data_IF_725035118060
#
_entry.id   IF_725035118060
#
_cell.length_a   1.000
_cell.length_b   1.000
_cell.length_c   1.000
_cell.angle_alpha   90.00
_cell.angle_beta   90.00
_cell.angle_gamma   90.00
#
_symmetry.space_group_name_H-M   'P 1'
#
loop_
_entity.id
_entity.type
_entity.pdbx_description
1 polymer ?
#
# COMPACT_ATOMS: atom_id res chain seq x y z
N UNK A 1 12.76 15.46 1.36
CA UNK A 1 12.53 14.36 2.49
C UNK A 1 11.04 13.13 2.34
N UNK A 2 12.11 11.79 2.55
CA UNK A 2 11.06 10.48 2.01
C UNK A 2 10.04 10.51 2.64
N UNK A 3 8.85 10.28 3.07
CA UNK A 3 8.23 9.76 3.83
C UNK A 3 8.13 8.22 4.41
N UNK A 4 7.77 7.89 4.64
CA UNK A 4 7.72 6.02 5.08
C UNK A 4 6.19 5.87 5.72
N UNK A 5 5.20 5.55 4.67
CA UNK A 5 3.76 5.15 5.14
C UNK A 5 3.57 3.75 5.43
N UNK A 6 3.51 3.48 6.35
CA UNK A 6 2.60 1.92 6.64
C UNK A 6 1.31 1.68 6.73
N UNK A 7 0.77 0.53 6.24
CA UNK A 7 -0.58 0.11 6.05
C UNK A 7 -0.80 -0.59 6.15
N UNK A 8 -1.76 -1.10 7.05
CA UNK A 8 -2.59 -2.66 7.30
C UNK A 8 -3.84 -2.57 6.08
N UNK A 9 -3.63 -3.67 5.57
CA UNK A 9 -4.05 -4.23 4.54
C UNK A 9 -4.90 -5.73 4.65
N UNK A 10 -5.97 -5.76 4.08
CA UNK A 10 -6.80 -7.33 4.54
C UNK A 10 -5.99 -8.35 2.78
N UNK A 11 -4.94 -7.61 2.13
CA UNK A 11 -4.18 -8.50 1.24
C UNK A 11 -3.31 -9.49 1.81
N UNK A 12 -4.18 -10.88 1.69
CA UNK A 12 -3.71 -12.15 2.58
C UNK A 12 -2.63 -12.88 1.16
N UNK A 13 -2.94 -12.49 0.43
CA UNK A 13 -3.39 -13.75 -0.85
C UNK A 13 -2.08 -13.20 -2.28
N UNK A 14 -1.10 -13.97 -2.45
CA UNK A 14 -0.71 -13.21 -3.90
C UNK A 14 -1.81 -12.95 -4.95
N UNK A 15 -2.71 -13.61 -5.10
CA UNK A 15 -3.51 -13.12 -6.15
C UNK A 15 -3.96 -11.66 -5.85
N UNK A 16 -4.48 -11.52 -4.48
CA UNK A 16 -4.94 -10.08 -4.19
C UNK A 16 -3.80 -8.78 -4.42
N UNK A 17 -2.52 -9.42 -3.72
CA UNK A 17 -1.31 -8.71 -4.09
C UNK A 17 -1.53 -8.17 -5.51
N UNK A 18 -1.27 -9.19 -6.60
CA UNK A 18 -1.15 -9.30 -8.10
C UNK A 18 -2.57 -8.06 -8.24
N UNK A 19 -3.48 -7.93 -7.81
CA UNK A 19 -4.52 -6.78 -7.71
C UNK A 19 -4.17 -5.20 -7.27
N UNK A 20 -3.44 -5.71 -6.40
CA UNK A 20 -3.46 -3.78 -5.73
C UNK A 20 -1.89 -3.57 -6.04
N UNK A 21 -0.73 -4.36 -6.43
CA UNK A 21 0.30 -3.96 -7.41
C UNK A 21 0.59 -2.91 -8.61
N UNK A 22 -0.84 -2.99 -9.48
CA UNK A 22 -0.77 -2.23 -10.44
C UNK A 22 -1.69 -1.27 -10.28
N UNK A 23 -2.16 -0.98 -8.89
CA UNK A 23 -2.84 0.08 -8.94
C UNK A 23 -2.08 1.02 -8.09
N UNK A 24 -1.14 0.25 -7.26
CA UNK A 24 0.14 1.14 -6.46
C UNK A 24 1.13 1.53 -7.72
N UNK A 25 1.43 0.97 -8.47
CA UNK A 25 2.31 1.17 -9.52
C UNK A 25 2.11 2.13 -10.34
N UNK A 26 0.64 2.31 -10.71
CA UNK A 26 0.11 3.79 -11.62
C UNK A 26 -0.11 4.96 -10.69
N UNK A 27 -0.35 4.60 -9.01
CA UNK A 27 -0.70 5.90 -8.14
C UNK A 27 1.23 6.39 -7.79
N UNK A 28 2.39 5.39 -7.91
CA UNK A 28 3.55 5.46 -7.81
C UNK A 28 4.52 6.12 -9.43
N UNK A 29 5.01 7.68 -9.10
CA UNK A 29 5.96 7.34 -9.79
C UNK A 29 7.54 6.97 -9.90
N UNK A 30 8.27 6.79 -10.37
CA UNK A 30 9.69 6.17 -10.68
C UNK A 30 10.41 6.36 -9.46
N UNK A 31 10.52 7.16 -9.02
CA UNK A 31 11.12 7.55 -7.29
C UNK A 31 10.21 6.95 -6.11
N UNK A 32 9.15 6.75 -6.13
CA UNK A 32 8.61 5.84 -5.20
C UNK A 32 8.78 4.50 -5.11
N UNK A 33 8.40 3.71 -3.71
CA UNK A 33 8.54 2.27 -3.65
C UNK A 33 7.74 1.88 -2.59
N UNK A 34 7.46 0.73 -3.11
CA UNK A 34 6.61 0.03 -1.90
C UNK A 34 6.80 -1.06 -1.97
N UNK A 35 6.86 -2.02 -0.47
CA UNK A 35 7.01 -3.24 -0.13
C UNK A 35 6.10 -4.06 0.35
N UNK A 36 5.79 -5.27 0.33
CA UNK A 36 4.37 -6.25 0.95
C UNK A 36 5.52 -6.75 1.49
N UNK A 37 4.60 -6.98 3.20
CA UNK A 37 4.90 -7.79 3.64
C UNK A 37 4.19 -8.86 3.90
N UNK A 38 4.70 -10.36 3.06
CA UNK A 38 3.26 -11.16 3.00
C UNK A 38 3.79 -12.09 3.70
N UNK A 39 5.43 -11.90 5.10
CA UNK A 39 6.05 -13.21 5.57
C UNK A 39 5.24 -13.13 6.76
N UNK A 40 4.60 -11.38 7.32
CA UNK A 40 3.77 -11.48 8.48
C UNK A 40 2.32 -11.74 8.67
N UNK A 41 1.65 -12.21 9.22
CA UNK A 41 -0.02 -12.45 9.21
C UNK A 41 -0.57 -11.70 9.28
N UNK A 42 0.34 -10.19 9.13
CA UNK A 42 -0.39 -8.51 9.89
C UNK A 42 -0.50 -7.89 8.04
N UNK A 43 0.17 -9.11 6.98
CA UNK A 43 -0.56 -7.82 5.85
C UNK A 43 -0.43 -6.93 5.57
N UNK A 44 1.26 -6.09 5.97
CA UNK A 44 1.25 -4.67 6.05
C UNK A 44 1.97 -3.84 4.65
N UNK A 45 1.79 -3.54 4.24
CA UNK A 45 2.05 -2.38 2.85
C UNK A 45 3.16 -0.80 3.56
N UNK A 46 3.98 -1.29 3.15
CA UNK A 46 5.08 -0.23 3.68
C UNK A 46 5.20 0.34 1.95
N UNK A 47 5.36 1.79 2.09
CA UNK A 47 5.28 2.93 0.71
C UNK A 47 5.98 3.87 1.23
N UNK A 48 7.24 4.37 0.17
CA UNK A 48 8.13 5.06 0.77
C UNK A 48 7.97 6.24 -0.56
N UNK A 49 7.36 7.02 -0.18
CA UNK A 49 6.69 8.51 -1.22
C UNK A 49 7.26 9.93 -0.18
N UNK A 50 7.80 10.78 -1.32
CA UNK A 50 7.69 12.36 -1.24
C UNK A 50 6.48 13.12 -1.43
N UNK A 51 5.57 12.43 -2.15
CA UNK A 51 4.37 13.26 -2.65
C UNK A 51 3.14 12.56 -1.94
N UNK A 52 2.91 11.34 -2.20
CA UNK A 52 1.92 10.65 -2.36
C UNK A 52 1.30 11.12 -0.92
N UNK A 53 -0.16 10.82 -0.81
CA UNK A 53 -0.53 11.25 0.09
C UNK A 53 -1.08 9.27 0.93
N UNK A 54 -1.37 9.75 1.80
CA UNK A 54 -1.74 8.06 2.48
C UNK A 54 -3.51 7.90 2.56
N UNK A 55 -4.06 9.13 2.42
CA UNK A 55 -5.44 8.72 1.79
C UNK A 55 -5.58 8.34 0.83
N UNK A 56 -5.28 8.63 -0.22
CA UNK A 56 -5.01 8.34 -1.54
C UNK A 56 -4.55 6.93 -1.76
N UNK A 57 -4.12 6.38 -1.47
CA UNK A 57 -3.71 4.60 -0.99
C UNK A 57 -4.82 3.92 -0.51
N UNK A 58 -5.40 4.03 0.27
CA UNK A 58 -6.40 3.91 1.48
C UNK A 58 -7.47 4.04 0.38
N UNK A 59 -8.12 4.99 -0.52
CA UNK A 59 -8.87 5.16 -1.37
C UNK A 59 -9.39 4.31 -2.35
N UNK A 60 -8.00 4.00 -2.89
CA UNK A 60 -7.83 3.28 -4.39
C UNK A 60 -7.65 1.71 -3.88
N UNK A 61 -7.24 1.18 -2.78
CA UNK A 61 -7.18 -0.19 -2.27
C UNK A 61 -8.93 -0.24 -1.91
N UNK A 62 -9.85 0.72 -1.19
CA UNK A 62 -11.33 0.51 -0.94
C UNK A 62 -11.54 0.53 -2.42
N UNK A 63 -11.46 1.13 -3.40
CA UNK A 63 -11.86 1.22 -4.44
C UNK A 63 -12.24 -0.54 -4.88
N UNK A 64 -10.76 -1.11 -4.67
CA UNK A 64 -10.79 -2.09 -5.19
C UNK A 64 -11.10 -3.58 -4.44
N UNK A 65 -11.86 -2.88 -3.62
CA UNK A 65 -12.88 -3.93 -2.58
C UNK A 65 -11.78 -4.25 -1.07
N UNK A 66 -10.42 -3.86 -1.12
CA UNK A 66 -9.63 -4.41 -0.35
C UNK A 66 -9.74 -3.09 1.11
N UNK A 67 -9.40 -3.36 2.85
CA UNK A 67 -9.70 -3.07 3.53
C UNK A 67 -8.10 -2.54 3.63
N UNK A 68 -8.02 -0.98 3.85
CA UNK A 68 -6.46 -0.03 4.11
C UNK A 68 -6.84 0.77 5.13
N UNK A 69 -5.80 0.97 6.07
CA UNK A 69 -5.38 1.79 7.12
C UNK A 69 -4.63 1.85 7.18
N UNK A 70 -4.14 3.19 6.98
CA UNK A 70 -2.77 3.87 7.93
C UNK A 70 -2.83 3.06 9.26
N UNK A 71 -0.98 3.24 9.32
CA UNK A 71 -0.61 2.63 10.86
C UNK A 71 -0.18 3.94 11.01
N UNK A 72 -0.32 4.78 11.92
CA UNK A 72 0.36 5.65 12.68
C UNK A 72 1.28 4.99 14.08
N UNK A 73 2.58 5.10 14.03
CA UNK A 73 3.85 5.04 15.80
C UNK A 73 4.05 5.78 16.26
#
# INVERSE_FOLDING_TARGET
METVLVFKTSVTTNRSVSKVKPLLDRLMDKHEKWSFDLEDCDHILRVEAVSVQPAAIIERLGDAGFACAELED
#
